data_IF_163506670207
#
_entry.id   IF_163506670207
#
_cell.length_a   1.000
_cell.length_b   1.000
_cell.length_c   1.000
_cell.angle_alpha   90.00
_cell.angle_beta   90.00
_cell.angle_gamma   90.00
#
_symmetry.space_group_name_H-M   'P 1'
#
loop_
_entity.id
_entity.type
_entity.pdbx_description
1 polymer ?
#
# COMPACT_ATOMS: atom_id res chain seq x y z
N UNK A 1 23.32 23.21 1.04
CA UNK A 1 22.11 22.74 0.75
C UNK A 1 22.71 21.58 -0.42
N UNK A 2 21.60 20.41 -0.01
CA UNK A 2 22.41 19.73 -1.46
C UNK A 2 23.50 19.33 -1.38
N UNK A 3 24.03 18.92 -0.09
CA UNK A 3 25.47 18.69 -0.60
C UNK A 3 26.56 19.03 -1.44
N UNK A 4 25.95 20.49 -2.15
CA UNK A 4 26.91 21.43 -2.98
C UNK A 4 26.79 21.16 -4.39
N UNK A 5 25.80 20.18 -4.80
CA UNK A 5 25.57 19.84 -6.33
C UNK A 5 24.90 20.85 -6.61
N UNK A 6 24.48 21.93 -6.13
CA UNK A 6 23.81 22.90 -7.15
C UNK A 6 24.44 24.08 -6.28
N UNK A 7 24.58 25.40 -7.22
CA UNK A 7 25.13 26.79 -6.64
C UNK A 7 23.83 27.58 -6.11
N UNK A 8 24.20 28.10 -5.20
CA UNK A 8 23.10 29.31 -4.76
C UNK A 8 22.23 30.23 -5.91
N UNK A 9 22.67 30.23 -6.92
CA UNK A 9 21.95 31.10 -8.23
C UNK A 9 21.26 30.24 -8.94
N UNK A 10 21.55 29.02 -8.68
CA UNK A 10 21.13 27.53 -9.62
C UNK A 10 19.17 27.59 -8.72
N UNK A 11 18.90 27.90 -7.32
CA UNK A 11 17.84 27.80 -6.57
C UNK A 11 17.28 28.76 -7.15
N UNK A 12 17.56 30.25 -7.34
CA UNK A 12 16.87 31.37 -7.51
C UNK A 12 16.29 31.66 -8.88
N UNK A 13 16.92 30.77 -9.94
CA UNK A 13 16.39 30.40 -11.07
C UNK A 13 15.58 29.23 -10.87
N UNK A 14 15.81 28.15 -10.55
CA UNK A 14 14.72 27.32 -10.32
C UNK A 14 13.13 27.60 -9.81
N UNK A 15 13.78 28.78 -8.41
CA UNK A 15 12.01 29.59 -7.78
C UNK A 15 11.47 30.42 -8.31
N UNK A 16 12.32 30.99 -9.78
CA UNK A 16 11.71 32.16 -10.22
C UNK A 16 10.77 31.52 -11.42
N UNK A 17 11.70 30.44 -12.06
CA UNK A 17 11.19 29.61 -12.99
C UNK A 17 9.53 28.97 -12.34
N UNK A 18 9.47 28.26 -11.35
CA UNK A 18 8.33 27.65 -10.53
C UNK A 18 7.36 28.33 -10.31
N UNK A 19 8.06 29.51 -9.98
CA UNK A 19 7.14 30.89 -9.73
C UNK A 19 5.73 31.31 -11.01
N UNK A 20 6.74 31.67 -11.94
CA UNK A 20 6.30 31.59 -13.50
C UNK A 20 5.54 30.77 -13.85
N UNK A 21 5.95 29.85 -13.64
CA UNK A 21 4.66 28.17 -14.53
C UNK A 21 3.74 28.05 -13.44
N UNK A 22 3.56 28.63 -12.35
CA UNK A 22 2.33 28.94 -11.76
C UNK A 22 1.43 29.68 -11.75
N UNK A 23 2.22 30.70 -12.53
CA UNK A 23 1.64 31.97 -12.85
C UNK A 23 1.69 32.99 -11.57
N UNK A 24 1.97 32.69 -10.52
CA UNK A 24 2.56 33.24 -9.46
C UNK A 24 1.00 32.81 -8.39
N UNK A 25 0.49 31.90 -8.99
CA UNK A 25 -0.90 31.32 -8.00
C UNK A 25 -0.26 30.41 -7.18
N UNK A 26 0.10 31.02 -5.98
CA UNK A 26 0.72 30.05 -4.92
C UNK A 26 -0.69 30.12 -3.89
N UNK A 27 -0.62 29.03 -3.20
CA UNK A 27 -1.81 28.25 -2.54
C UNK A 27 -3.09 27.65 -3.37
N UNK A 28 -3.43 26.68 -2.70
CA UNK A 28 -4.85 25.61 -2.58
C UNK A 28 -4.92 25.01 -1.44
N UNK A 29 -6.47 25.45 -1.35
CA UNK A 29 -6.96 24.33 0.05
C UNK A 29 -6.09 23.11 0.18
N UNK A 30 -5.36 22.77 1.51
CA UNK A 30 -4.23 20.93 1.09
C UNK A 30 -5.49 20.18 2.04
N UNK A 31 -4.90 19.11 2.24
CA UNK A 31 -5.42 17.88 3.17
C UNK A 31 -6.01 18.55 4.50
N UNK A 32 -4.75 19.56 5.55
CA UNK A 32 -4.98 19.58 6.49
C UNK A 32 -6.10 20.67 6.51
N UNK A 33 -6.46 21.76 5.65
CA UNK A 33 -7.35 22.37 6.03
C UNK A 33 -8.54 21.64 5.76
N UNK A 34 -8.77 20.87 5.17
CA UNK A 34 -9.94 19.70 5.49
C UNK A 34 -10.54 18.81 6.91
N UNK A 35 -8.63 18.25 7.14
CA UNK A 35 -8.74 17.60 8.01
C UNK A 35 -8.79 18.69 9.81
N UNK A 36 -8.56 19.85 9.99
CA UNK A 36 -8.94 20.49 10.82
C UNK A 36 -10.27 20.90 10.97
N UNK A 37 -10.89 21.07 9.64
CA UNK A 37 -12.38 21.02 9.76
C UNK A 37 -13.47 20.13 10.39
N UNK A 38 -12.71 19.26 9.58
CA UNK A 38 -13.63 17.66 10.42
C UNK A 38 -13.22 17.43 11.54
N UNK A 39 -11.57 17.42 11.99
CA UNK A 39 -11.73 17.11 13.33
C UNK A 39 -12.35 18.29 14.19
N UNK A 40 -12.61 19.23 13.97
CA UNK A 40 -13.28 20.38 14.94
C UNK A 40 -14.93 20.14 14.84
N UNK A 41 -15.38 19.59 13.28
CA UNK A 41 -17.01 19.48 13.50
C UNK A 41 -17.15 17.96 14.77
N UNK A 42 -15.97 17.10 14.14
CA UNK A 42 -16.65 15.75 14.51
C UNK A 42 -16.31 15.49 16.26
N UNK A 43 -15.62 16.80 16.53
CA UNK A 43 -14.87 16.52 18.40
C UNK A 43 -14.04 14.90 18.11
N UNK A 44 -13.16 14.98 17.06
CA UNK A 44 -11.96 14.03 17.29
C UNK A 44 -11.19 14.04 18.31
N UNK A 45 -10.31 13.17 18.74
CA UNK A 45 -9.06 13.13 19.35
C UNK A 45 -8.19 13.58 18.60
N UNK A 46 -7.03 14.42 19.81
CA UNK A 46 -5.76 14.13 18.52
C UNK A 46 -5.54 13.27 18.68
N UNK A 47 -5.52 12.24 19.01
CA UNK A 47 -4.82 10.83 18.24
C UNK A 47 -5.04 10.41 16.84
N UNK A 48 -6.30 10.60 16.64
CA UNK A 48 -7.38 10.42 15.28
C UNK A 48 -6.53 11.59 14.54
N UNK A 49 -6.33 12.64 14.59
CA UNK A 49 -5.68 13.82 13.99
C UNK A 49 -4.03 13.38 13.60
N UNK A 50 -3.54 13.13 14.51
CA UNK A 50 -2.31 11.90 14.57
C UNK A 50 -1.85 11.35 13.19
N UNK A 51 -2.76 10.55 13.61
CA UNK A 51 -2.85 8.98 12.53
C UNK A 51 -3.38 9.25 11.55
N UNK A 52 -4.60 10.41 10.90
CA UNK A 52 -4.88 10.49 9.68
C UNK A 52 -3.49 11.49 8.90
N UNK A 53 -3.03 12.48 9.67
CA UNK A 53 -1.91 13.19 9.23
C UNK A 53 -0.69 12.16 8.64
N UNK A 54 -0.55 11.37 9.73
CA UNK A 54 0.86 10.13 9.19
C UNK A 54 0.10 9.27 8.01
N UNK A 55 -1.15 9.32 7.11
CA UNK A 55 -1.73 8.27 6.49
C UNK A 55 -1.43 8.96 5.62
N UNK A 56 -1.87 10.48 5.77
CA UNK A 56 -1.71 11.65 4.75
C UNK A 56 -0.19 11.66 4.25
N UNK A 57 0.07 11.23 4.60
CA UNK A 57 2.18 11.35 4.64
C UNK A 57 2.65 10.19 3.98
N UNK A 58 2.19 9.22 4.29
CA UNK A 58 2.59 8.02 3.76
C UNK A 58 1.85 8.52 2.38
N UNK A 59 0.74 8.80 1.74
CA UNK A 59 0.22 8.87 0.44
C UNK A 59 0.57 9.95 -0.17
N UNK A 60 1.52 10.98 0.30
CA UNK A 60 2.43 11.74 -0.70
C UNK A 60 3.49 10.85 -1.10
N UNK A 61 4.21 9.55 -1.19
CA UNK A 61 5.16 8.50 -1.35
C UNK A 61 4.31 8.71 -2.93
N UNK A 62 3.20 7.94 -2.63
CA UNK A 62 2.46 7.33 -4.10
C UNK A 62 1.57 7.72 -4.89
N UNK A 63 2.14 7.56 -6.43
CA UNK A 63 0.82 8.84 -7.45
C UNK A 63 -0.45 8.18 -7.52
N UNK A 64 -1.07 7.21 -6.58
CA UNK A 64 -2.39 7.19 -6.70
C UNK A 64 -3.47 8.46 -6.41
N UNK A 65 -2.83 8.74 -5.69
CA UNK A 65 -3.25 10.47 -4.94
C UNK A 65 -3.14 11.37 -5.68
N UNK A 66 -2.24 11.87 -6.53
CA UNK A 66 -2.09 13.23 -7.16
C UNK A 66 -3.18 13.38 -7.69
N UNK A 67 -4.11 12.87 -8.02
CA UNK A 67 -5.26 13.24 -9.02
C UNK A 67 -6.74 13.44 -7.57
N UNK A 68 -6.35 13.08 -6.31
CA UNK A 68 -7.29 12.76 -5.43
C UNK A 68 -7.10 14.58 -4.81
N UNK A 69 -9.04 14.90 -4.62
CA UNK A 69 -9.20 16.13 -3.91
C UNK A 69 -9.08 16.17 -2.32
N UNK A 70 -8.42 17.12 -1.73
CA UNK A 70 -7.61 17.18 -0.68
C UNK A 70 -8.96 16.71 0.17
N UNK A 71 -9.76 17.40 -0.21
CA UNK A 71 -11.54 17.05 0.98
C UNK A 71 -11.64 15.78 1.04
N UNK A 72 -11.64 14.99 -0.24
CA UNK A 72 -11.69 13.67 -0.17
C UNK A 72 -9.84 12.50 0.81
N UNK A 73 -9.07 13.07 0.60
CA UNK A 73 -8.27 12.60 0.65
C UNK A 73 -8.23 12.90 2.51
N UNK A 74 -8.95 14.14 2.98
CA UNK A 74 -8.95 14.27 4.19
C UNK A 74 -9.78 13.26 5.25
N UNK A 75 -11.29 13.33 4.59
CA UNK A 75 -12.10 12.73 5.17
C UNK A 75 -12.21 11.32 5.36
N UNK A 76 -11.18 10.69 3.97
CA UNK A 76 -10.71 9.22 4.05
C UNK A 76 -9.74 8.99 5.09
N UNK A 77 -8.83 9.92 5.01
CA UNK A 77 -7.55 9.18 5.72
C UNK A 77 -8.90 9.54 7.51
N UNK A 78 -9.16 10.05 7.94
CA UNK A 78 -9.30 10.22 9.09
C UNK A 78 -10.57 9.13 9.34
N UNK A 79 -11.64 8.76 8.65
CA UNK A 79 -12.36 7.89 8.61
C UNK A 79 -11.21 6.33 9.04
N UNK A 80 -10.49 5.97 7.97
CA UNK A 80 -9.36 5.02 8.07
C UNK A 80 -8.39 5.27 9.44
N UNK A 81 -8.17 6.12 9.60
CA UNK A 81 -7.78 6.45 11.23
C UNK A 81 -8.54 6.46 12.87
N UNK A 82 -9.88 6.39 12.77
CA UNK A 82 -10.80 5.98 13.58
C UNK A 82 -11.38 4.42 13.51
N UNK A 83 -10.79 3.79 12.68
CA UNK A 83 -11.15 2.35 11.76
C UNK A 83 -10.06 1.75 12.38
N UNK A 84 -8.50 2.17 12.67
CA UNK A 84 -7.08 1.77 12.79
C UNK A 84 -7.22 1.56 14.11
N UNK A 85 -7.96 3.16 15.34
CA UNK A 85 -8.18 3.62 16.65
C UNK A 85 -9.20 2.79 17.16
N UNK A 86 -9.82 2.02 16.42
CA UNK A 86 -11.14 1.71 17.28
C UNK A 86 -12.04 2.60 17.55
N UNK A 87 -12.40 3.71 16.89
CA UNK A 87 -13.30 5.09 17.50
C UNK A 87 -14.01 4.82 16.42
N UNK A 88 -15.47 4.92 16.97
CA UNK A 88 -16.85 4.99 16.18
C UNK A 88 -16.87 5.77 15.25
N UNK A 89 -17.29 5.24 13.90
CA UNK A 89 -17.25 6.00 12.53
C UNK A 89 -18.61 7.31 12.77
N UNK A 90 -18.34 8.16 12.50
CA UNK A 90 -18.78 9.32 12.68
C UNK A 90 -20.22 9.81 11.42
N UNK A 91 -20.05 9.52 10.26
CA UNK A 91 -20.19 9.18 8.98
C UNK A 91 -21.88 8.62 9.07
N UNK A 92 -22.94 9.29 8.94
CA UNK A 92 -24.54 9.13 9.03
C UNK A 92 -24.70 8.24 7.37
N UNK A 93 -23.66 7.51 6.73
CA UNK A 93 -23.92 6.53 5.28
C UNK A 93 -23.52 7.08 4.23
N UNK A 94 -23.06 8.34 3.97
CA UNK A 94 -23.06 8.63 2.64
C UNK A 94 -21.57 8.92 2.81
N UNK A 95 -21.21 7.39 1.79
CA UNK A 95 -19.64 7.35 1.68
C UNK A 95 -20.25 7.44 -0.15
N UNK A 96 -19.38 8.48 -1.09
CA UNK A 96 -19.63 8.47 -2.06
C UNK A 96 -18.24 7.11 -3.40
N UNK A 97 -18.48 6.84 -3.96
CA UNK A 97 -17.94 6.02 -5.35
C UNK A 97 -16.19 6.08 -4.91
N UNK A 98 -16.26 7.18 -5.10
CA UNK A 98 -14.77 7.87 -5.13
C UNK A 98 -14.32 8.34 -3.47
N UNK A 99 -14.77 8.29 -2.38
CA UNK A 99 -14.31 8.23 -1.49
C UNK A 99 -13.97 6.92 -0.86
N UNK A 100 -14.71 5.35 -1.20
CA UNK A 100 -14.18 4.24 -1.24
C UNK A 100 -13.11 3.81 -1.78
N UNK A 101 -13.17 4.71 -3.07
CA UNK A 101 -11.78 3.78 -3.37
C UNK A 101 -10.67 4.57 -2.93
N UNK A 102 -10.47 5.63 -2.83
CA UNK A 102 -9.21 6.53 -1.60
C UNK A 102 -9.55 5.73 -0.85
N UNK A 103 -10.16 5.63 0.19
CA UNK A 103 -10.16 4.66 1.51
C UNK A 103 -9.69 3.21 1.28
N UNK A 104 -9.68 2.52 -0.07
CA UNK A 104 -9.45 1.33 -0.26
C UNK A 104 -8.05 1.40 -0.32
N UNK A 105 -7.64 2.60 -1.20
CA UNK A 105 -6.28 2.66 -1.59
C UNK A 105 -5.56 2.80 -0.59
N UNK A 106 -5.80 3.78 -0.01
CA UNK A 106 -4.67 4.13 1.30
C UNK A 106 -4.72 2.65 2.31
N UNK A 107 -5.67 1.94 2.29
CA UNK A 107 -5.62 0.78 3.24
C UNK A 107 -4.43 -0.18 2.86
N UNK A 108 -4.22 0.02 1.73
CA UNK A 108 -3.25 -1.08 0.44
C UNK A 108 -1.59 -0.07 0.76
N UNK A 109 -1.37 1.13 0.90
CA UNK A 109 -0.70 1.61 0.67
C UNK A 109 -0.14 1.91 2.60
N UNK A 110 -0.59 1.42 3.62
CA UNK A 110 -0.28 1.67 5.04
C UNK A 110 1.32 0.47 4.89
N UNK A 111 1.64 -0.37 4.01
CA UNK A 111 2.46 -1.62 4.33
C UNK A 111 3.66 -0.47 4.03
N UNK A 112 4.60 -0.95 5.20
CA UNK A 112 5.91 -0.82 5.28
C UNK A 112 6.55 1.08 4.64
N UNK A 113 5.57 1.66 5.70
CA UNK A 113 6.20 3.21 5.28
C UNK A 113 7.74 3.61 5.78
N UNK A 114 7.85 5.08 5.17
CA UNK A 114 9.66 4.79 4.95
C UNK A 114 10.18 4.96 6.38
N UNK A 115 11.17 4.68 6.50
CA UNK A 115 11.88 4.45 8.31
C UNK A 115 11.99 5.93 8.40
N UNK A 116 12.38 6.65 7.83
CA UNK A 116 12.31 9.10 8.70
C UNK A 116 10.75 8.97 8.89
N UNK A 117 9.91 8.86 7.75
CA UNK A 117 8.58 8.80 8.47
C UNK A 117 7.65 8.06 9.56
N UNK A 118 8.29 7.06 9.64
CA UNK A 118 7.95 6.06 10.91
C UNK A 118 8.71 6.22 11.71
N UNK A 119 9.88 6.78 11.59
CA UNK A 119 10.44 7.50 13.30
C UNK A 119 9.67 8.82 13.85
N UNK A 120 9.43 9.64 12.66
CA UNK A 120 8.96 10.95 13.07
C UNK A 120 7.91 10.80 13.51
N UNK A 121 7.06 9.99 13.12
CA UNK A 121 5.35 9.65 14.17
C UNK A 121 5.29 8.59 14.55
N UNK A 122 6.36 7.83 15.19
CA UNK A 122 6.98 7.52 16.47
C UNK A 122 7.02 8.06 17.82
N UNK A 123 6.84 9.18 17.82
CA UNK A 123 7.22 10.53 18.78
C UNK A 123 6.23 10.74 19.62
N UNK A 124 6.21 10.81 20.82
CA UNK A 124 5.25 11.46 21.88
C UNK A 124 4.48 12.28 21.87
N UNK A 125 5.20 13.54 20.79
CA UNK A 125 4.05 14.58 20.05
C UNK A 125 2.83 14.32 19.11
N UNK A 126 3.00 13.06 18.74
CA UNK A 126 2.80 12.56 17.71
C UNK A 126 2.02 10.99 18.21
N UNK A 127 1.47 11.23 19.18
CA UNK A 127 0.81 9.89 19.87
C UNK A 127 1.47 8.49 19.71
N UNK A 128 2.40 8.46 19.20
CA UNK A 128 3.27 7.14 18.51
C UNK A 128 2.42 6.88 17.70
N UNK A 129 1.69 6.99 16.48
CA UNK A 129 0.96 6.02 15.75
C UNK A 129 1.29 5.58 14.74
N UNK A 130 2.77 5.99 14.30
CA UNK A 130 3.49 4.75 13.78
C UNK A 130 3.62 3.66 14.64
N UNK A 131 3.62 3.51 15.57
CA UNK A 131 3.62 2.18 16.22
C UNK A 131 2.52 1.57 16.55
N UNK A 132 0.92 2.44 16.81
CA UNK A 132 0.08 1.92 16.81
C UNK A 132 -0.50 1.15 15.64
N UNK A 133 -0.11 1.81 14.19
CA UNK A 133 -0.02 1.17 12.94
C UNK A 133 0.52 0.13 12.87
N UNK A 134 1.69 -0.08 13.56
CA UNK A 134 2.75 -1.07 13.15
C UNK A 134 1.87 -2.42 14.02
N UNK A 135 1.45 -2.17 15.07
CA UNK A 135 0.93 -3.32 15.77
C UNK A 135 -0.71 -3.44 15.34
N UNK A 136 -1.18 -2.49 15.02
CA UNK A 136 -2.82 -2.24 14.40
C UNK A 136 -2.19 -3.55 12.85
N UNK A 137 -1.34 -3.95 12.24
CA UNK A 137 -1.52 -4.18 11.16
C UNK A 137 -0.48 -5.75 11.48
N UNK A 138 0.48 -6.03 12.31
CA UNK A 138 0.98 -7.28 12.78
C UNK A 138 -0.54 -7.86 13.43
N UNK A 139 -1.66 -7.50 14.68
CA UNK A 139 -3.00 -8.14 14.50
C UNK A 139 -3.34 -8.41 13.18
N UNK A 140 -3.84 -7.76 12.59
CA UNK A 140 -4.85 -8.27 11.11
C UNK A 140 -3.90 -9.52 10.47
N UNK A 141 -2.66 -9.32 10.23
CA UNK A 141 -1.72 -10.38 9.77
C UNK A 141 -1.87 -11.54 10.23
N UNK A 142 -1.83 -11.64 11.84
CA UNK A 142 -2.35 -13.09 12.83
C UNK A 142 -3.41 -12.67 12.78
N UNK A 143 -4.77 -12.30 12.49
CA UNK A 143 -5.87 -13.11 12.26
C UNK A 143 -6.53 -13.80 10.51
N UNK A 144 -5.52 -13.07 9.86
CA UNK A 144 -6.01 -13.47 8.56
C UNK A 144 -5.05 -14.71 8.10
N UNK A 145 -3.79 -15.00 9.32
CA UNK A 145 -3.38 -16.27 9.33
C UNK A 145 -3.84 -17.29 10.11
N UNK A 146 -4.93 -17.06 11.26
CA UNK A 146 -5.62 -17.80 12.12
C UNK A 146 -6.46 -18.61 11.22
N UNK A 147 -7.13 -17.70 10.44
CA UNK A 147 -8.27 -17.85 9.58
C UNK A 147 -8.03 -18.74 8.15
N UNK A 148 -6.95 -18.46 7.50
CA UNK A 148 -6.35 -19.34 6.27
C UNK A 148 -6.09 -21.22 7.15
N UNK A 149 -5.94 -21.10 8.30
CA UNK A 149 -5.17 -22.41 9.33
C UNK A 149 -6.86 -23.23 9.68
N UNK A 150 -7.57 -22.14 10.11
CA UNK A 150 -8.67 -22.34 10.30
C UNK A 150 -9.61 -23.64 9.36
N UNK A 151 -9.49 -24.10 7.80
CA UNK A 151 -9.42 -24.67 7.25
C UNK A 151 -10.98 -24.61 7.09
N UNK A 152 -11.70 -24.54 5.66
CA UNK A 152 -13.09 -24.67 5.05
C UNK A 152 -14.17 -25.22 6.51
N UNK A 153 -15.49 -24.81 6.85
CA UNK A 153 -16.07 -25.57 7.99
C UNK A 153 -16.44 -26.73 7.54
N UNK A 154 -15.87 -27.56 7.82
CA UNK A 154 -16.76 -29.20 7.41
C UNK A 154 -18.17 -29.24 7.76
N UNK A 155 -18.86 -29.54 6.80
CA UNK A 155 -20.43 -29.86 6.96
C UNK A 155 -21.08 -30.55 7.61
N UNK A 156 -22.07 -30.21 8.52
CA UNK A 156 -22.28 -30.61 9.99
C UNK A 156 -22.74 -32.40 9.40
N UNK A 157 -21.74 -33.49 10.22
CA UNK A 157 -22.37 -34.38 9.91
C UNK A 157 -23.55 -35.03 10.93
N UNK A 158 -24.18 -34.98 10.17
CA UNK A 158 -25.91 -35.15 10.12
C UNK A 158 -25.69 -36.98 11.07
N UNK A 159 -25.76 -36.29 12.45
CA UNK A 159 -26.24 -37.34 13.50
C UNK A 159 -27.48 -38.36 13.15
N UNK A 160 -27.22 -39.41 12.34
CA UNK A 160 -27.91 -40.39 12.06
C UNK A 160 -28.83 -40.73 13.15
N UNK A 161 -30.15 -39.95 13.66
CA UNK A 161 -30.53 -40.18 15.01
C UNK A 161 -31.77 -41.85 14.08
N UNK A 162 -30.68 -42.90 15.25
CA UNK A 162 -31.44 -44.30 14.88
C UNK A 162 -33.19 -44.53 15.14
N UNK A 163 -33.89 -44.44 13.70
CA UNK A 163 -35.13 -44.42 13.64
C UNK A 163 -35.34 -46.09 13.90
N UNK A 164 -35.47 -46.63 15.23
CA UNK A 164 -36.14 -48.57 15.18
C UNK A 164 -36.27 -48.39 14.06
N UNK A 165 -36.11 -49.38 13.10
CA UNK A 165 -36.57 -50.21 12.37
C UNK A 165 -37.44 -51.30 12.56
N UNK A 166 -38.91 -50.83 12.97
CA UNK A 166 -39.58 -51.60 13.24
C UNK A 166 -40.44 -52.52 11.48
N UNK A 167 -39.67 -53.09 10.96
CA UNK A 167 -40.38 -54.17 9.81
C UNK A 167 -39.09 -54.92 9.20
N UNK A 168 -38.53 -56.05 10.11
CA UNK A 168 -38.30 -57.10 8.88
C UNK A 168 -38.12 -58.95 9.60
N UNK A 169 -38.56 -59.48 8.92
CA UNK A 169 -38.81 -61.10 8.75
C UNK A 169 -37.95 -61.63 9.47
N UNK A 170 -38.06 -62.51 9.85
CA UNK A 170 -37.13 -63.58 10.67
C UNK A 170 -36.16 -64.78 9.96
N UNK A 171 -34.77 -64.82 9.71
CA UNK A 171 -34.72 -66.19 9.64
C UNK A 171 -33.24 -66.39 9.79
N UNK A 172 -32.63 -67.21 11.03
CA UNK A 172 -31.95 -68.33 10.61
C UNK A 172 -30.27 -68.06 11.00
N UNK A 173 -29.83 -68.14 11.91
CA UNK A 173 -28.73 -69.20 12.33
C UNK A 173 -26.81 -68.63 11.70
N UNK A 174 -26.08 -69.47 13.11
CA UNK A 174 -25.32 -69.66 13.34
C UNK A 174 -23.70 -69.10 12.85
N UNK A 175 -22.55 -68.83 13.31
CA UNK A 175 -22.21 -69.65 14.54
C UNK A 175 -20.66 -69.22 14.75
N UNK A 176 -20.14 -68.87 15.60
CA UNK A 176 -18.10 -69.21 15.90
C UNK A 176 -17.03 -68.76 14.64
N UNK A 177 -16.45 -68.03 15.37
CA UNK A 177 -14.71 -68.13 15.37
C UNK A 177 -13.80 -67.35 13.93
N UNK A 178 -13.13 -66.32 14.70
CA UNK A 178 -12.23 -66.33 14.70
C UNK A 178 -11.13 -67.12 13.96
N UNK A 179 -10.30 -66.28 12.71
CA UNK A 179 -9.23 -66.77 12.23
C UNK A 179 -9.51 -67.14 10.42
N UNK A 180 -7.94 -66.63 9.97
CA UNK A 180 -7.05 -67.03 8.85
C UNK A 180 -7.89 -67.89 7.64
N UNK A 181 -7.86 -67.47 6.60
CA UNK A 181 -7.58 -68.07 4.75
C UNK A 181 -7.99 -67.07 3.81
N UNK A 182 -6.75 -66.35 3.14
CA UNK A 182 -6.34 -67.38 2.02
C UNK A 182 -6.96 -67.07 0.23
N UNK A 183 -6.56 -67.44 -0.42
CA UNK A 183 -6.78 -67.45 -1.84
C UNK A 183 -7.24 -66.85 -3.03
N UNK A 184 -5.41 -66.69 -3.45
CA UNK A 184 -5.33 -66.20 -5.16
C UNK A 184 -6.70 -66.92 -6.05
N UNK A 185 -7.08 -65.71 -7.09
CA UNK A 185 -7.28 -65.79 -8.25
C UNK A 185 -6.82 -65.01 -9.22
N UNK A 186 -6.06 -65.59 -10.26
CA UNK A 186 -5.60 -64.88 -11.56
C UNK A 186 -5.99 -63.94 -12.40
N UNK A 187 -5.29 -63.46 -13.40
CA UNK A 187 -4.58 -62.31 -14.11
C UNK A 187 -5.45 -62.53 -15.71
N UNK A 188 -6.10 -61.17 -16.55
CA UNK A 188 -5.21 -61.11 -17.40
C UNK A 188 -5.11 -59.64 -18.06
N UNK A 189 -4.04 -59.31 -18.63
CA UNK A 189 -3.45 -58.60 -20.00
C UNK A 189 -3.80 -56.89 -19.67
N UNK A 190 -2.28 -56.38 -19.68
CA UNK A 190 -1.60 -55.37 -19.96
C UNK A 190 -1.39 -55.65 -21.88
N UNK A 191 -1.46 -55.02 -22.69
CA UNK A 191 -0.53 -53.75 -22.85
C UNK A 191 -0.42 -52.29 -23.47
N UNK A 192 -0.05 -51.54 -23.95
CA UNK A 192 1.40 -51.16 -24.11
C UNK A 192 1.48 -49.56 -24.26
N UNK A 193 2.53 -48.87 -23.90
CA UNK A 193 3.74 -49.79 -23.41
C UNK A 193 4.42 -48.27 -22.77
N UNK A 194 5.68 -48.53 -21.95
CA UNK A 194 6.98 -48.54 -22.43
C UNK A 194 7.21 -47.07 -22.66
N UNK A 195 8.30 -46.10 -22.31
CA UNK A 195 9.68 -46.89 -21.58
C UNK A 195 10.13 -45.42 -20.76
N UNK A 196 10.47 -45.80 -19.55
CA UNK A 196 11.59 -45.72 -19.26
C UNK A 196 12.45 -44.86 -19.16
N UNK A 197 12.90 -44.20 -18.31
CA UNK A 197 14.35 -44.32 -17.06
C UNK A 197 14.31 -43.26 -16.31
N UNK A 198 14.61 -42.91 -15.26
CA UNK A 198 14.99 -43.85 -14.12
C UNK A 198 16.69 -42.47 -14.20
N UNK A 199 16.67 -41.42 -12.94
CA UNK A 199 16.78 -41.52 -11.98
C UNK A 199 17.53 -40.17 -11.56
N UNK A 200 18.78 -40.02 -10.49
CA UNK A 200 18.17 -39.48 -9.15
C UNK A 200 18.58 -38.01 -8.48
N UNK A 201 18.33 -37.38 -7.59
CA UNK A 201 18.95 -36.01 -7.00
C UNK A 201 20.34 -36.43 -6.79
N UNK A 202 20.76 -35.06 -6.93
CA UNK A 202 21.53 -34.10 -6.02
C UNK A 202 22.58 -33.16 -6.36
N UNK A 203 22.28 -31.80 -6.42
CA UNK A 203 23.56 -30.79 -6.91
C UNK A 203 22.91 -29.21 -6.02
N UNK A 204 23.11 -28.49 -5.60
CA UNK A 204 22.99 -27.34 -4.92
C UNK A 204 22.63 -26.57 -5.82
N UNK A 205 22.19 -25.23 -5.30
CA UNK A 205 21.53 -24.21 -6.20
C UNK A 205 22.55 -23.02 -6.21
N UNK A 206 22.85 -22.94 -7.78
CA UNK A 206 23.44 -21.27 -8.41
C UNK A 206 22.22 -20.30 -8.18
N UNK A 207 23.01 -19.05 -7.87
CA UNK A 207 21.69 -18.23 -7.96
C UNK A 207 21.71 -17.57 -9.02
N UNK A 208 20.84 -16.84 -9.28
CA UNK A 208 20.29 -15.90 -10.91
C UNK A 208 21.08 -15.09 -11.05
N UNK A 209 21.47 -14.66 -12.22
CA UNK A 209 22.63 -13.77 -12.37
C UNK A 209 21.88 -12.16 -13.22
N UNK A 210 21.62 -11.38 -12.52
CA UNK A 210 20.91 -10.48 -12.97
C UNK A 210 21.14 -9.59 -14.43
N UNK A 211 19.96 -9.03 -15.28
CA UNK A 211 20.18 -8.67 -16.61
C UNK A 211 20.69 -6.77 -16.80
N UNK A 212 21.50 -6.91 -17.48
CA UNK A 212 22.51 -5.06 -17.32
C UNK A 212 21.87 -4.41 -18.43
N UNK A 213 21.23 -3.02 -17.90
CA UNK A 213 20.33 -2.04 -18.51
C UNK A 213 21.70 -1.40 -19.53
N UNK A 214 21.15 -0.81 -20.56
CA UNK A 214 22.07 -0.03 -21.86
C UNK A 214 22.53 1.01 -21.04
N UNK A 215 23.23 1.67 -21.21
CA UNK A 215 23.99 2.97 -21.11
C UNK A 215 24.08 3.91 -22.76
N UNK A 216 23.39 5.24 -22.45
CA UNK A 216 23.46 5.93 -23.46
C UNK A 216 24.78 6.82 -23.86
N UNK A 217 24.83 6.64 -24.76
CA UNK A 217 26.33 7.50 -25.44
C UNK A 217 26.09 9.44 -25.37
N UNK A 218 27.05 10.01 -25.55
CA UNK A 218 26.67 11.36 -25.97
C UNK A 218 27.35 11.98 -27.42
N UNK A 219 26.62 12.38 -27.63
CA UNK A 219 26.62 13.35 -28.81
C UNK A 219 25.50 14.56 -28.65
N UNK A 220 27.17 15.67 -28.83
CA UNK A 220 27.23 17.07 -28.78
C UNK A 220 26.58 17.27 -30.15
N UNK A 221 26.18 18.26 -30.06
CA UNK A 221 26.49 19.43 -31.22
C UNK A 221 26.45 21.24 -30.42
N UNK A 222 27.81 21.99 -30.92
CA UNK A 222 28.03 23.09 -31.03
C UNK A 222 27.27 24.40 -30.52
N UNK A 223 27.72 24.86 -29.34
CA UNK A 223 27.59 26.26 -29.33
C UNK A 223 27.74 27.14 -29.90
N UNK A 224 26.23 27.91 -30.15
CA UNK A 224 26.17 29.53 -30.64
C UNK A 224 25.52 30.63 -29.59
N UNK A 225 26.37 31.31 -29.42
CA UNK A 225 25.90 32.74 -28.88
C UNK A 225 24.52 33.18 -28.14
N UNK A 226 25.07 33.62 -27.03
CA UNK A 226 24.54 34.14 -25.97
C UNK A 226 24.55 35.51 -25.59
N UNK A 227 25.48 36.23 -26.68
CA UNK A 227 26.12 37.69 -25.91
C UNK A 227 24.92 38.55 -26.16
N UNK A 228 23.99 38.41 -26.50
CA UNK A 228 22.95 39.34 -27.19
C UNK A 228 21.64 39.70 -25.85
N UNK A 229 21.31 39.22 -24.92
CA UNK A 229 20.72 39.41 -23.40
C UNK A 229 21.34 40.55 -22.40
N UNK A 230 22.85 39.96 -22.34
CA UNK A 230 23.46 40.77 -21.46
C UNK A 230 23.94 42.53 -21.46
N UNK A 231 23.84 42.70 -23.24
CA UNK A 231 23.62 44.79 -22.60
C UNK A 231 22.43 45.38 -22.83
N UNK A 232 21.23 44.61 -22.57
CA UNK A 232 19.94 45.24 -22.69
C UNK A 232 19.74 45.06 -20.83
N UNK A 233 20.26 44.74 -19.95
CA UNK A 233 20.17 44.52 -18.61
C UNK A 233 21.34 46.22 -17.91
N UNK A 234 22.26 46.24 -18.62
CA UNK A 234 23.14 47.60 -18.28
C UNK A 234 22.95 48.97 -18.48
N UNK A 235 21.37 49.02 -19.59
CA UNK A 235 21.00 50.17 -20.07
C UNK A 235 20.02 50.87 -19.38
N UNK A 236 19.34 49.60 -18.60
CA UNK A 236 17.93 49.99 -17.46
C UNK A 236 18.78 50.39 -16.27
N UNK A 237 19.91 50.39 -15.58
CA UNK A 237 20.26 50.69 -14.46
C UNK A 237 21.04 52.37 -14.00
N UNK A 238 21.51 53.04 -15.49
CA UNK A 238 21.66 54.01 -15.58
C UNK A 238 20.83 55.49 -15.78
N UNK A 239 19.14 54.99 -15.88
CA UNK A 239 18.41 56.13 -15.61
C UNK A 239 17.74 56.83 -14.24
N UNK A 240 17.92 56.19 -13.50
CA UNK A 240 17.22 56.35 -12.04
C UNK A 240 17.95 57.30 -11.33
N UNK A 241 18.90 58.29 -11.64
CA UNK A 241 19.56 58.91 -10.42
C UNK A 241 19.65 60.82 -11.26
N UNK A 242 19.21 61.21 -11.54
CA UNK A 242 18.78 62.89 -11.80
C UNK A 242 17.21 63.21 -11.84
N UNK A 243 16.46 63.66 -10.90
CA UNK A 243 15.16 64.09 -10.39
C UNK A 243 15.39 64.56 -8.96
N UNK A 244 15.42 65.38 -8.18
CA UNK A 244 15.30 65.94 -7.00
C UNK A 244 16.02 67.59 -6.94
N UNK A 245 15.08 68.71 -7.41
CA UNK A 245 15.01 70.15 -6.60
C UNK A 245 14.49 70.94 -7.94
N UNK A 246 13.26 71.23 -7.39
CA UNK A 246 12.60 72.09 -6.75
C UNK A 246 11.16 71.91 -6.15
#
# INVERSE_FOLDING_TARGET
MCCGLYDAGMFTQMEMHVLNTLEWTIGHPTVDFFSQLIVAEEHDRVEVEHMAAYICEIALYHRDFVSSKPSVMARSSLALARAILGEPEVNDGEWDHVDNITLLTLSQHLHQPSVALSRKFSAPHFSGVAKKLASFMAHQANMARAQAQAGPPSPPSDHATKHADIYSTPQKGHGAVQGMADGYMTPPITPDGHAFVNAPKDTYPMPPRCPVTPTPQPQHPAYVSQHMMQQHYAAYMHHDTTGQMV
#
